data_IF_591829589657
#
_entry.id   IF_591829589657
#
_cell.length_a   1.000
_cell.length_b   1.000
_cell.length_c   1.000
_cell.angle_alpha   90.00
_cell.angle_beta   90.00
_cell.angle_gamma   90.00
#
_symmetry.space_group_name_H-M   'P 1'
#
loop_
_entity.id
_entity.type
_entity.pdbx_description
1 polymer ?
#
# COMPACT_ATOMS: atom_id res chain seq x y z
N UNK A 1 -3.03 -5.46 32.63
CA UNK A 1 -2.35 -5.28 31.00
C UNK A 1 -3.36 -6.56 30.97
N UNK A 2 -4.27 -6.50 29.52
CA UNK A 2 -4.41 -7.85 29.04
C UNK A 2 -3.28 -7.99 27.77
N UNK A 3 -2.70 -8.89 27.82
CA UNK A 3 -2.14 -9.71 26.85
C UNK A 3 -2.71 -10.12 25.49
N UNK A 4 -2.89 -10.03 24.52
CA UNK A 4 -3.52 -10.70 22.98
C UNK A 4 -1.84 -11.54 22.58
N UNK A 5 -2.31 -13.05 22.44
CA UNK A 5 -1.64 -13.82 21.57
C UNK A 5 -1.91 -13.71 20.15
N UNK A 6 -0.99 -13.26 19.37
CA UNK A 6 -0.94 -13.45 18.07
C UNK A 6 -0.36 -14.15 17.32
N UNK A 7 -1.27 -14.70 16.32
CA UNK A 7 -0.52 -15.91 15.41
C UNK A 7 0.27 -14.71 13.95
N UNK A 8 1.81 -14.73 14.14
CA UNK A 8 2.07 -13.94 12.99
C UNK A 8 2.67 -15.16 11.70
N UNK A 9 2.01 -15.71 11.05
CA UNK A 9 2.41 -16.73 9.96
C UNK A 9 2.58 -18.25 10.63
N UNK A 10 2.92 -19.51 9.83
CA UNK A 10 3.42 -20.44 10.37
C UNK A 10 4.52 -20.51 10.89
N UNK A 11 5.54 -19.74 10.14
CA UNK A 11 6.73 -19.96 10.61
C UNK A 11 7.62 -19.24 11.07
N UNK A 12 7.03 -17.86 11.34
CA UNK A 12 7.05 -17.56 12.50
C UNK A 12 6.55 -17.63 13.77
N UNK A 13 6.07 -19.01 13.82
CA UNK A 13 5.52 -19.67 14.33
C UNK A 13 5.02 -18.94 16.33
N UNK A 14 5.43 -18.35 16.87
CA UNK A 14 5.62 -17.64 17.74
C UNK A 14 4.74 -16.34 17.81
N UNK A 15 3.57 -17.13 18.72
CA UNK A 15 2.74 -16.14 19.22
C UNK A 15 3.23 -14.67 19.92
N UNK A 16 3.40 -13.87 19.68
CA UNK A 16 3.72 -12.39 19.92
C UNK A 16 2.45 -12.12 21.20
N UNK A 17 3.35 -11.78 22.02
CA UNK A 17 2.49 -10.85 22.98
C UNK A 17 2.24 -9.56 23.29
N UNK A 18 1.59 -9.19 22.62
CA UNK A 18 0.74 -7.67 22.58
C UNK A 18 0.20 -7.06 23.65
N UNK A 19 0.83 -5.60 24.28
CA UNK A 19 0.01 -5.45 25.26
C UNK A 19 -1.10 -4.05 24.56
N UNK A 20 -2.67 -4.31 24.89
CA UNK A 20 -3.74 -3.83 24.00
C UNK A 20 -3.47 -2.36 24.76
N UNK A 21 -3.21 -1.97 26.17
CA UNK A 21 -3.20 -0.35 26.51
C UNK A 21 -2.07 0.17 25.89
N UNK A 22 -1.55 -0.54 25.08
CA UNK A 22 -0.29 0.58 24.01
C UNK A 22 -1.17 0.77 22.86
N UNK A 23 -2.07 0.46 22.26
CA UNK A 23 -2.06 0.40 20.62
C UNK A 23 -3.78 0.69 20.94
N UNK A 24 -4.49 2.16 21.54
CA UNK A 24 -5.74 2.46 21.00
C UNK A 24 -6.43 1.48 20.09
N UNK A 25 -6.33 2.25 18.97
CA UNK A 25 -6.29 2.42 17.37
C UNK A 25 -6.35 0.88 16.82
N UNK A 26 -5.83 -0.33 18.13
CA UNK A 26 -6.18 -1.48 17.63
C UNK A 26 -6.85 -2.01 18.47
N UNK A 27 -7.91 -1.37 19.09
CA UNK A 27 -8.84 -1.97 19.77
C UNK A 27 -9.85 -2.29 19.24
N UNK A 28 -10.18 -1.96 17.44
CA UNK A 28 -10.93 -2.50 16.74
C UNK A 28 -11.04 -3.63 16.13
N UNK A 29 -9.33 -4.11 16.09
CA UNK A 29 -9.18 -5.26 15.85
C UNK A 29 -9.68 -6.59 15.57
N UNK A 30 -10.74 -6.80 17.12
CA UNK A 30 -11.51 -7.90 17.33
C UNK A 30 -12.89 -7.63 16.80
N UNK A 31 -12.99 -6.68 15.86
CA UNK A 31 -14.06 -6.19 15.27
C UNK A 31 -14.05 -6.55 13.42
N UNK A 32 -12.68 -6.42 12.97
CA UNK A 32 -12.17 -7.17 11.74
C UNK A 32 -12.25 -8.28 11.30
N UNK A 33 -13.21 -8.61 10.43
CA UNK A 33 -12.52 -10.06 9.52
C UNK A 33 -11.68 -9.83 8.60
N UNK A 34 -10.58 -9.91 9.30
CA UNK A 34 -9.77 -10.20 7.58
C UNK A 34 -9.39 -10.85 6.29
N UNK A 35 -10.22 -11.75 6.27
CA UNK A 35 -10.60 -12.65 5.67
C UNK A 35 -11.23 -12.76 4.52
N UNK A 36 -12.04 -12.05 4.91
CA UNK A 36 -13.86 -11.42 4.70
C UNK A 36 -13.68 -10.10 3.98
N UNK A 37 -12.84 -9.09 4.47
CA UNK A 37 -12.13 -7.94 3.90
C UNK A 37 -11.25 -8.63 2.54
N UNK A 38 -10.08 -8.99 2.52
CA UNK A 38 -9.21 -9.54 1.65
C UNK A 38 -10.22 -10.20 0.35
N UNK A 39 -10.89 -10.85 0.62
CA UNK A 39 -11.66 -11.72 -0.28
C UNK A 39 -12.74 -10.69 -0.96
N UNK A 40 -13.76 -9.91 0.02
CA UNK A 40 -14.47 -8.79 -0.70
C UNK A 40 -13.75 -7.49 -1.50
N UNK A 41 -12.37 -7.17 -1.28
CA UNK A 41 -11.14 -6.52 -1.69
C UNK A 41 -10.73 -7.02 -3.21
N UNK A 42 -10.59 -8.23 -3.38
CA UNK A 42 -10.16 -9.28 -4.54
C UNK A 42 -11.46 -9.23 -5.68
N UNK A 43 -12.25 -9.60 -4.80
CA UNK A 43 -13.69 -9.28 -5.58
C UNK A 43 -14.56 -8.64 -6.28
N UNK A 44 -14.17 -7.67 -5.65
CA UNK A 44 -14.04 -6.24 -6.07
C UNK A 44 -13.56 -5.54 -7.28
N UNK A 45 -12.07 -6.43 -7.12
CA UNK A 45 -11.04 -6.10 -8.58
C UNK A 45 -11.77 -6.95 -9.31
N UNK A 46 -11.40 -8.15 -9.66
CA UNK A 46 -12.43 -9.26 -10.65
C UNK A 46 -13.45 -8.45 -11.22
N UNK A 47 -14.56 -7.98 -10.09
CA UNK A 47 -15.88 -7.64 -10.96
C UNK A 47 -15.44 -6.44 -11.70
N UNK A 48 -14.49 -5.81 -11.71
CA UNK A 48 -13.81 -4.48 -12.49
C UNK A 48 -13.24 -5.14 -13.76
N UNK A 49 -12.61 -5.99 -13.43
CA UNK A 49 -12.26 -6.53 -14.86
C UNK A 49 -13.12 -7.16 -15.51
N UNK A 50 -13.86 -7.77 -15.33
CA UNK A 50 -15.02 -8.97 -16.43
C UNK A 50 -16.05 -7.59 -16.79
N UNK A 51 -16.59 -6.65 -15.76
CA UNK A 51 -16.91 -5.85 -16.18
C UNK A 51 -16.89 -5.29 -17.72
N UNK A 52 -15.35 -4.29 -17.45
CA UNK A 52 -14.85 -3.93 -18.73
C UNK A 52 -13.67 -4.84 -19.85
N UNK A 53 -13.99 -6.34 -19.66
CA UNK A 53 -13.63 -7.08 -20.70
C UNK A 53 -12.12 -7.32 -20.61
N UNK A 54 -11.47 -7.40 -19.62
CA UNK A 54 -10.18 -7.84 -19.22
C UNK A 54 -9.75 -8.50 -18.74
N UNK A 55 -9.32 -9.45 -19.73
CA UNK A 55 -8.65 -10.64 -19.21
C UNK A 55 -7.53 -10.88 -17.77
N UNK A 56 -6.91 -10.05 -17.74
CA UNK A 56 -5.97 -9.85 -16.58
C UNK A 56 -5.43 -9.08 -15.91
N UNK A 57 -5.27 -8.40 -14.84
CA UNK A 57 -3.90 -7.00 -14.54
C UNK A 57 -2.97 -7.54 -13.73
N UNK A 58 -1.93 -6.69 -13.90
CA UNK A 58 -0.51 -6.79 -13.46
C UNK A 58 -0.64 -5.92 -12.71
N UNK A 59 -0.02 -5.64 -11.04
CA UNK A 59 -0.13 -4.21 -10.35
C UNK A 59 1.13 -4.56 -9.64
N UNK A 60 1.77 -3.05 -9.73
CA UNK A 60 3.58 -3.13 -9.11
C UNK A 60 3.62 -1.75 -8.32
N UNK A 61 1.76 -1.04 -8.06
CA UNK A 61 1.88 -0.23 -7.19
C UNK A 61 1.54 -1.00 -5.85
N UNK A 62 2.30 -0.54 -4.74
CA UNK A 62 2.32 -1.23 -3.70
C UNK A 62 0.75 -0.80 -3.01
N UNK A 63 0.18 0.03 -3.24
CA UNK A 63 -1.05 0.31 -2.55
C UNK A 63 -2.06 -0.50 -3.32
N UNK A 64 -2.26 -0.46 -5.01
CA UNK A 64 -3.09 -1.45 -5.64
C UNK A 64 -2.77 -2.93 -5.02
N UNK A 65 -1.95 -3.17 -5.17
CA UNK A 65 -0.88 -4.54 -4.76
C UNK A 65 -1.56 -5.13 -2.68
N UNK A 66 -1.63 -3.86 -2.14
CA UNK A 66 -2.34 -4.24 -0.82
C UNK A 66 -3.22 -4.18 -0.88
N UNK A 67 -4.21 -3.61 -1.73
CA UNK A 67 -6.17 -3.48 -1.99
C UNK A 67 -5.73 -4.71 -2.61
N UNK A 68 -5.83 -5.42 -3.23
CA UNK A 68 -6.10 -6.91 -4.39
C UNK A 68 -5.58 -7.51 -3.43
N UNK A 69 -5.11 -7.69 -2.33
CA UNK A 69 -4.34 -9.27 -1.97
C UNK A 69 -4.15 -8.61 -0.44
N UNK A 70 -3.94 -7.72 0.62
CA UNK A 70 -3.59 -7.43 1.72
C UNK A 70 -1.78 -8.01 2.19
N UNK A 71 -1.04 -8.00 0.71
CA UNK A 71 0.31 -8.45 0.85
C UNK A 71 1.18 -7.05 0.85
N UNK A 72 1.95 -6.93 1.94
CA UNK A 72 2.80 -5.35 1.63
C UNK A 72 4.40 -6.21 2.04
N UNK A 73 5.41 -5.58 1.38
CA UNK A 73 6.88 -5.93 1.75
C UNK A 73 7.77 -4.60 1.23
N UNK A 74 8.20 -4.25 2.10
CA UNK A 74 8.85 -3.05 1.62
C UNK A 74 8.04 -1.39 0.59
N UNK A 75 6.98 -1.33 1.39
CA UNK A 75 6.06 -0.84 0.54
C UNK A 75 6.89 0.74 -0.21
N UNK A 76 7.55 1.60 0.95
CA UNK A 76 8.43 2.54 0.32
C UNK A 76 9.09 2.56 -0.46
N UNK A 77 9.74 1.55 -0.79
CA UNK A 77 11.06 1.32 -1.37
C UNK A 77 10.52 0.75 -2.73
N UNK A 78 9.40 -0.02 -2.61
CA UNK A 78 8.53 -0.88 -3.72
C UNK A 78 7.73 0.12 -5.07
N UNK A 79 7.76 1.78 -4.07
CA UNK A 79 7.45 2.61 -5.02
C UNK A 79 8.51 3.10 -6.26
N UNK A 80 9.40 2.90 -5.45
CA UNK A 80 11.02 3.81 -6.58
C UNK A 80 11.16 2.73 -7.66
N UNK A 81 11.18 1.14 -7.48
CA UNK A 81 11.59 0.09 -8.07
C UNK A 81 10.40 -0.58 -8.30
N UNK A 82 10.30 -0.90 -9.59
CA UNK A 82 8.95 -2.56 -9.94
C UNK A 82 10.15 -3.69 -9.46
N UNK A 83 10.12 -3.57 -7.68
CA UNK A 83 10.69 -5.05 -7.77
C UNK A 83 9.76 -6.06 -7.02
N UNK A 84 8.41 -5.86 -6.99
CA UNK A 84 7.61 -6.95 -6.94
C UNK A 84 6.16 -6.48 -7.83
N UNK A 85 5.04 -7.40 -7.67
CA UNK A 85 4.05 -7.26 -8.60
C UNK A 85 2.93 -8.50 -8.30
N UNK A 86 1.84 -8.62 -8.53
CA UNK A 86 0.52 -9.60 -8.54
C UNK A 86 -0.01 -9.52 -9.92
N UNK A 87 -0.19 -10.68 -9.93
CA UNK A 87 -0.78 -11.20 -11.95
C UNK A 87 -1.79 -11.74 -11.09
N UNK A 88 -3.70 -11.07 -11.22
CA UNK A 88 -4.91 -11.05 -10.85
C UNK A 88 -5.24 -11.49 -12.69
N UNK A 89 -5.70 -12.68 -12.33
CA UNK A 89 -6.82 -13.11 -13.85
C UNK A 89 -8.09 -12.70 -13.21
N UNK A 90 -9.40 -12.18 -14.15
CA UNK A 90 -10.90 -11.84 -14.30
C UNK A 90 -10.77 -13.64 -13.38
N UNK A 91 -10.36 -14.48 -13.61
CA UNK A 91 -10.95 -15.86 -13.32
C UNK A 91 -9.89 -16.92 -12.73
N UNK A 92 -9.73 -17.42 -11.99
CA UNK A 92 -8.07 -18.25 -11.85
C UNK A 92 -7.50 -17.98 -10.42
N UNK A 93 -6.11 -18.58 -10.51
CA UNK A 93 -5.29 -18.17 -9.08
C UNK A 93 -4.73 -16.64 -9.67
N UNK A 94 -4.53 -16.30 -8.16
CA UNK A 94 -3.73 -15.02 -7.94
C UNK A 94 -2.42 -15.28 -7.76
N UNK A 95 -1.22 -15.07 -8.64
CA UNK A 95 0.19 -14.93 -8.58
C UNK A 95 0.86 -13.75 -7.98
N UNK A 96 1.49 -14.08 -6.94
CA UNK A 96 2.33 -12.76 -6.54
C UNK A 96 3.75 -12.90 -6.51
N UNK A 97 4.55 -11.95 -7.28
CA UNK A 97 5.75 -12.29 -7.30
C UNK A 97 7.00 -11.06 -6.57
N UNK A 98 7.38 -12.15 -6.03
CA UNK A 98 8.00 -11.43 -4.51
C UNK A 98 9.66 -11.48 -4.56
N UNK A 99 9.98 -10.90 -3.49
CA UNK A 99 11.81 -11.11 -3.33
C UNK A 99 11.95 -12.76 -2.75
N UNK A 100 13.17 -12.93 -3.75
CA UNK A 100 13.25 -14.41 -3.44
C UNK A 100 13.64 -14.76 -1.96
N UNK A 101 13.02 -15.86 -1.55
CA UNK A 101 13.20 -16.74 -0.20
C UNK A 101 11.72 -15.61 1.13
N UNK A 102 11.33 -15.13 0.30
CA UNK A 102 10.16 -14.23 1.08
C UNK A 102 8.51 -15.19 1.04
N UNK A 103 8.74 -15.84 0.75
CA UNK A 103 7.32 -16.85 0.48
C UNK A 103 6.31 -16.86 1.60
N UNK A 104 7.16 -17.37 2.54
CA UNK A 104 6.42 -17.60 4.29
C UNK A 104 5.80 -16.73 4.44
N UNK A 105 6.25 -14.82 3.95
CA UNK A 105 5.41 -14.30 4.49
C UNK A 105 4.02 -14.17 4.36
N UNK A 106 3.68 -15.20 3.12
CA UNK A 106 2.43 -14.90 2.70
C UNK A 106 1.57 -16.40 2.96
N UNK A 107 2.21 -16.87 3.37
CA UNK A 107 1.72 -18.58 3.98
C UNK A 107 0.32 -18.44 4.69
N UNK A 108 -0.81 -19.17 4.16
CA UNK A 108 -2.29 -18.27 4.43
C UNK A 108 -2.90 -17.21 4.15
N UNK A 109 -2.50 -16.44 3.54
CA UNK A 109 -3.04 -15.19 3.31
C UNK A 109 -3.80 -16.22 1.91
N UNK A 110 -5.55 -15.78 2.30
CA UNK A 110 -6.73 -16.26 1.00
C UNK A 110 -6.75 -16.01 0.04
N UNK A 111 -5.65 -14.91 -0.40
CA UNK A 111 -6.29 -13.67 -1.56
C UNK A 111 -5.27 -14.59 -2.18
N UNK A 112 -3.78 -15.25 -2.08
CA UNK A 112 -2.46 -15.69 -2.99
C UNK A 112 -3.04 -17.34 -2.99
N UNK A 113 -2.91 -17.62 -4.17
CA UNK A 113 -2.76 -19.17 -4.51
C UNK A 113 -1.08 -19.55 -5.16
N UNK A 114 -0.35 -18.83 -5.48
CA UNK A 114 0.76 -19.06 -5.72
C UNK A 114 2.19 -17.66 -5.54
N UNK A 115 3.23 -18.24 -5.32
CA UNK A 115 4.19 -16.92 -5.03
C UNK A 115 5.35 -17.87 -5.56
N UNK A 116 6.19 -16.48 -6.67
CA UNK A 116 7.28 -16.93 -7.36
C UNK A 116 7.91 -15.81 -7.34
N UNK A 117 9.32 -16.08 -7.18
CA UNK A 117 10.48 -15.36 -7.69
C UNK A 117 9.95 -13.89 -8.70
N UNK A 118 10.27 -13.00 -7.95
CA UNK A 118 10.11 -11.75 -8.90
C UNK A 118 11.12 -11.72 -10.04
N UNK A 119 10.65 -11.33 -11.61
CA UNK A 119 11.43 -11.16 -12.29
C UNK A 119 11.39 -9.67 -12.63
N UNK A 120 12.41 -8.68 -12.33
CA UNK A 120 12.59 -7.49 -12.33
C UNK A 120 13.59 -7.21 -13.40
N UNK A 121 13.52 -5.93 -13.74
CA UNK A 121 14.45 -5.17 -14.88
C UNK A 121 15.07 -3.59 -14.62
N UNK A 122 14.81 -3.58 -13.60
CA UNK A 122 15.45 -2.22 -12.81
C UNK A 122 16.72 -2.04 -13.38
N UNK A 123 17.49 -1.05 -13.52
CA UNK A 123 19.12 -0.95 -13.71
C UNK A 123 19.87 -0.90 -12.57
N UNK A 124 19.41 -0.56 -11.34
CA UNK A 124 20.09 -0.94 -10.08
C UNK A 124 20.50 -2.45 -9.32
N UNK A 125 19.24 -3.22 -9.97
CA UNK A 125 19.65 -5.00 -9.66
C UNK A 125 20.28 -5.43 -10.68
N UNK A 126 19.83 -5.26 -12.23
CA UNK A 126 19.85 -5.94 -13.67
C UNK A 126 21.43 -5.44 -14.35
N UNK A 127 21.63 -4.33 -14.27
CA UNK A 127 23.16 -3.67 -14.86
C UNK A 127 22.09 -3.42 -16.43
N UNK A 128 23.25 -3.88 -17.30
CA UNK A 128 22.92 -3.99 -18.83
C UNK A 128 22.34 -5.26 -19.30
N UNK A 129 21.27 -5.96 -18.45
CA UNK A 129 20.65 -6.45 -18.72
C UNK A 129 19.57 -6.62 -18.81
N UNK A 130 18.71 -5.24 -18.20
CA UNK A 130 17.86 -4.55 -18.20
C UNK A 130 16.81 -5.00 -19.45
N UNK A 131 16.78 -4.93 -20.82
CA UNK A 131 16.00 -5.11 -21.43
C UNK A 131 16.04 -6.95 -21.98
N UNK A 132 16.74 -7.91 -21.61
CA UNK A 132 16.79 -9.10 -21.41
C UNK A 132 15.88 -9.50 -20.52
N UNK A 133 16.06 -9.39 -19.15
CA UNK A 133 14.87 -9.14 -17.91
C UNK A 133 13.49 -8.92 -18.08
N UNK A 134 13.63 -7.84 -19.06
CA UNK A 134 12.43 -7.09 -19.27
C UNK A 134 11.08 -8.18 -20.47
N UNK A 135 12.57 -8.62 -21.25
CA UNK A 135 11.88 -9.51 -22.16
C UNK A 135 11.85 -11.16 -21.50
N UNK A 136 12.37 -11.36 -20.33
CA UNK A 136 11.54 -12.90 -19.26
C UNK A 136 10.55 -12.67 -18.60
N UNK A 137 10.37 -11.56 -18.40
CA UNK A 137 8.97 -10.81 -17.94
C UNK A 137 7.85 -11.01 -18.57
N UNK A 138 7.74 -10.55 -19.60
CA UNK A 138 7.00 -10.20 -20.89
C UNK A 138 6.48 -11.90 -21.11
N UNK A 139 7.46 -12.43 -21.90
CA UNK A 139 7.29 -14.03 -22.07
C UNK A 139 6.46 -14.86 -20.59
N UNK A 140 6.74 -14.54 -19.43
CA UNK A 140 6.22 -15.02 -18.03
C UNK A 140 4.67 -14.52 -17.96
N UNK A 141 4.27 -13.31 -18.58
CA UNK A 141 3.20 -12.50 -18.84
C UNK A 141 2.15 -12.91 -19.76
N UNK A 142 2.96 -13.80 -20.84
CA UNK A 142 2.31 -13.71 -21.93
C UNK A 142 1.80 -15.79 -21.59
N UNK A 143 2.40 -16.44 -20.84
CA UNK A 143 2.36 -17.67 -20.52
C UNK A 143 0.83 -17.53 -19.33
N UNK A 144 0.96 -16.57 -18.79
CA UNK A 144 -0.12 -16.85 -17.47
C UNK A 144 -1.37 -16.11 -18.42
N UNK A 145 -1.54 -15.13 -18.77
CA UNK A 145 -2.38 -14.64 -20.00
C UNK A 145 -3.18 -15.55 -20.55
N UNK A 146 -2.03 -16.35 -21.45
CA UNK A 146 -2.49 -17.69 -22.32
C UNK A 146 -3.10 -18.47 -21.44
N UNK A 147 -2.78 -18.88 -20.17
CA UNK A 147 -3.03 -20.35 -19.49
C UNK A 147 -4.45 -19.61 -18.91
N UNK A 148 -4.87 -18.26 -18.07
CA UNK A 148 -5.75 -18.30 -17.25
C UNK A 148 -6.72 -17.31 -17.72
N UNK A 149 -6.28 -16.46 -19.23
CA UNK A 149 -7.46 -15.52 -19.82
C UNK A 149 -7.79 -15.97 -21.24
N UNK A 150 -7.75 -16.86 -21.36
CA UNK A 150 -7.97 -17.95 -22.70
C UNK A 150 -7.52 -16.58 -24.08
N UNK A 151 -8.29 -16.35 -24.79
CA UNK A 151 -8.05 -16.00 -26.18
C UNK A 151 -8.22 -14.11 -25.90
N UNK A 152 -8.24 -13.87 -24.61
CA UNK A 152 -8.42 -12.66 -24.26
C UNK A 152 -7.21 -11.48 -24.28
N UNK A 153 -6.94 -10.98 -25.49
CA UNK A 153 -5.77 -10.14 -25.45
C UNK A 153 -5.66 -8.86 -24.83
N UNK A 154 -6.84 -8.25 -23.85
CA UNK A 154 -7.17 -7.09 -22.53
C UNK A 154 -6.33 -7.46 -21.71
N UNK A 155 -5.17 -6.69 -21.27
CA UNK A 155 -4.03 -6.63 -20.08
C UNK A 155 -4.40 -5.42 -19.20
N UNK A 156 -4.68 -5.45 -18.17
CA UNK A 156 -4.64 -4.18 -17.47
C UNK A 156 -2.75 -4.14 -16.48
N UNK A 157 -2.76 -2.59 -16.40
CA UNK A 157 -1.45 -2.66 -15.93
C UNK A 157 -1.54 -0.90 -15.40
N UNK A 158 -1.27 -1.20 -13.66
CA UNK A 158 -1.46 0.09 -13.05
C UNK A 158 0.37 1.11 -13.48
N UNK A 159 1.41 0.62 -13.11
CA UNK A 159 2.29 1.14 -13.40
C UNK A 159 3.17 0.20 -14.09
N UNK A 160 3.83 0.90 -14.66
CA UNK A 160 4.98 -0.35 -15.58
C UNK A 160 5.80 0.96 -16.46
N UNK A 161 7.40 1.17 -16.55
CA UNK A 161 8.16 1.51 -17.42
C UNK A 161 8.24 1.85 -18.72
N UNK A 162 8.65 2.41 -19.67
CA UNK A 162 8.66 2.01 -21.03
C UNK A 162 8.99 0.65 -21.80
N UNK A 163 10.12 0.61 -20.97
CA UNK A 163 11.10 -0.80 -21.24
C UNK A 163 10.14 -2.38 -21.10
N UNK A 164 9.35 -2.57 -20.18
CA UNK A 164 8.52 -2.91 -19.79
C UNK A 164 7.23 -3.39 -20.63
N UNK A 165 6.99 -2.22 -21.10
CA UNK A 165 5.16 -2.10 -22.11
C UNK A 165 6.07 -1.85 -23.23
N UNK A 166 7.34 -1.64 -23.98
CA UNK A 166 7.90 -2.49 -25.20
C UNK A 166 8.49 -3.48 -25.06
N UNK A 167 8.61 -4.87 -24.39
CA UNK A 167 9.18 -6.13 -24.28
C UNK A 167 7.44 -6.67 -24.27
N UNK A 168 6.27 -6.16 -23.71
CA UNK A 168 5.26 -6.68 -23.90
C UNK A 168 4.65 -6.49 -25.36
N UNK A 169 4.95 -5.29 -26.05
CA UNK A 169 4.19 -4.82 -26.98
C UNK A 169 4.89 -5.83 -27.94
N UNK A 170 6.47 -5.85 -28.28
CA UNK A 170 7.33 -6.14 -29.73
C UNK A 170 7.02 -7.60 -29.76
N UNK A 171 6.76 -8.54 -28.54
CA UNK A 171 6.20 -9.66 -28.77
C UNK A 171 4.29 -10.76 -28.42
N UNK A 172 3.28 -9.83 -28.35
CA UNK A 172 2.89 -10.32 -27.50
C UNK A 172 1.29 -9.91 -27.91
N UNK A 173 1.79 -8.44 -28.58
CA UNK A 173 0.47 -7.59 -29.08
C UNK A 173 -0.75 -7.65 -28.27
N UNK A 174 -0.40 -7.39 -27.06
CA UNK A 174 -1.70 -7.09 -25.98
C UNK A 174 -2.10 -5.68 -26.08
N UNK A 175 -3.58 -5.60 -26.12
CA UNK A 175 -4.60 -4.63 -25.81
C UNK A 175 -3.74 -3.65 -24.39
N UNK A 176 -3.39 -2.96 -24.01
CA UNK A 176 -3.20 -2.31 -22.57
C UNK A 176 -4.36 -1.34 -21.79
N UNK A 177 -4.59 -1.35 -21.19
CA UNK A 177 -5.20 -0.76 -20.18
C UNK A 177 -4.66 -0.46 -18.87
N UNK A 178 -5.01 1.08 -18.77
CA UNK A 178 -4.81 1.53 -17.21
C UNK A 178 -5.48 0.88 -16.34
N UNK A 179 -4.84 0.09 -15.54
CA UNK A 179 -5.50 -0.73 -13.92
C UNK A 179 -5.87 0.29 -13.28
N UNK A 180 -5.19 1.39 -13.22
CA UNK A 180 -5.77 2.24 -12.03
C UNK A 180 -7.07 2.77 -11.67
N UNK A 181 -7.37 2.81 -12.87
CA UNK A 181 -9.25 3.29 -12.81
C UNK A 181 -9.82 2.10 -12.60
N UNK A 182 -9.35 0.90 -12.44
CA UNK A 182 -10.42 -0.31 -11.62
C UNK A 182 -10.53 -0.64 -10.89
N UNK A 183 -8.96 -0.25 -10.48
CA UNK A 183 -8.79 -0.31 -8.79
C UNK A 183 -9.51 1.08 -7.93
N UNK A 184 -9.19 1.80 -8.64
CA UNK A 184 -10.33 2.71 -7.36
C UNK A 184 -11.68 3.23 -7.45
N UNK A 185 -12.15 2.55 -8.75
CA UNK A 185 -14.01 2.19 -8.65
C UNK A 185 -13.61 0.72 -7.57
N UNK A 186 -13.09 -0.08 -7.93
CA UNK A 186 -13.10 -1.25 -7.06
C UNK A 186 -12.81 -0.84 -5.62
N UNK A 187 -12.14 0.21 -4.94
CA UNK A 187 -12.00 1.01 -3.74
C UNK A 187 -13.04 1.98 -3.22
N UNK A 188 -13.90 2.52 -4.28
CA UNK A 188 -14.85 3.39 -4.02
C UNK A 188 -15.71 3.25 -2.98
N UNK A 189 -16.51 2.03 -2.75
CA UNK A 189 -17.32 1.02 -1.92
C UNK A 189 -16.26 0.26 -1.38
N UNK A 190 -16.79 0.89 0.42
CA UNK A 190 -15.99 0.08 1.54
C UNK A 190 -16.94 -0.90 2.19
N UNK A 191 -16.67 -2.13 2.47
CA UNK A 191 -17.04 -3.19 3.26
C UNK A 191 -17.00 -2.72 4.56
N UNK A 192 -17.87 -3.47 5.26
CA UNK A 192 -17.73 -2.51 7.12
C UNK A 192 -16.83 -3.25 7.56
N UNK A 193 -15.92 -3.70 6.98
CA UNK A 193 -14.64 -4.14 7.71
C UNK A 193 -13.92 -3.02 7.84
N UNK A 194 -13.75 -3.07 6.23
CA UNK A 194 -12.90 -1.50 5.90
C UNK A 194 -13.30 -0.44 6.54
N UNK A 195 -14.56 -0.12 7.10
CA UNK A 195 -14.92 1.10 7.64
C UNK A 195 -14.44 1.28 9.35
N UNK A 196 -14.13 0.09 9.87
CA UNK A 196 -14.00 -0.52 10.80
C UNK A 196 -12.26 0.10 10.58
N UNK A 197 -11.53 -0.33 9.74
CA UNK A 197 -10.00 0.19 9.32
C UNK A 197 -9.71 2.05 9.52
N UNK A 198 -10.90 1.87 8.85
CA UNK A 198 -10.81 3.95 8.50
C UNK A 198 -10.69 4.58 9.66
N UNK A 199 -12.20 3.97 10.70
CA UNK A 199 -12.14 4.69 11.86
C UNK A 199 -11.47 4.33 12.95
N UNK A 200 -10.12 3.19 12.64
CA UNK A 200 -8.74 3.18 13.35
C UNK A 200 -7.85 4.11 12.93
N UNK A 201 -7.81 4.48 11.40
CA UNK A 201 -6.28 5.53 10.73
C UNK A 201 -7.24 6.91 11.52
N UNK A 202 -8.46 7.05 11.49
CA UNK A 202 -9.34 8.60 11.77
C UNK A 202 -8.63 8.39 13.22
N UNK A 203 -9.42 7.36 14.05
CA UNK A 203 -8.69 7.90 15.73
C UNK A 203 -7.26 8.46 15.91
N UNK A 204 -5.87 7.32 15.07
CA UNK A 204 -4.75 7.49 15.57
C UNK A 204 -4.20 8.67 14.98
N UNK A 205 -5.17 9.76 13.81
CA UNK A 205 -4.86 11.06 13.31
C UNK A 205 -5.28 12.23 14.72
N UNK A 206 -6.85 11.81 14.99
CA UNK A 206 -6.99 12.64 16.02
C UNK A 206 -6.08 12.69 17.17
N UNK A 207 -5.28 11.57 17.41
CA UNK A 207 -4.10 11.46 18.48
C UNK A 207 -3.19 12.08 18.03
N UNK A 208 -2.73 12.40 17.45
CA UNK A 208 -1.67 12.33 16.56
C UNK A 208 -1.76 14.19 16.62
N UNK A 209 -2.86 14.97 16.02
CA UNK A 209 -3.30 16.03 16.19
C UNK A 209 -3.25 16.79 17.42
N UNK A 210 -4.00 15.71 18.26
CA UNK A 210 -4.04 16.22 19.84
C UNK A 210 -2.86 16.22 20.26
N UNK A 211 -1.69 15.36 20.27
CA UNK A 211 -0.57 15.74 21.12
C UNK A 211 -0.13 16.58 20.21
N UNK A 212 -0.39 16.82 19.57
CA UNK A 212 0.83 18.10 18.39
C UNK A 212 0.22 19.55 19.20
N UNK A 213 -1.18 19.68 19.60
CA UNK A 213 -1.55 20.66 20.32
C UNK A 213 -1.35 20.93 20.98
N UNK A 214 -1.26 19.66 22.25
CA UNK A 214 -0.55 19.13 23.67
C UNK A 214 1.13 19.82 23.59
N UNK A 215 2.16 19.46 23.13
CA UNK A 215 3.65 19.32 22.51
C UNK A 215 3.98 21.05 22.03
N UNK A 216 2.66 21.38 21.18
CA UNK A 216 3.45 23.32 20.63
C UNK A 216 3.13 24.15 21.63
N UNK A 217 4.72 24.33 21.25
CA UNK A 217 5.02 25.82 22.23
C UNK A 217 5.88 26.87 21.33
N UNK A 218 6.47 27.63 21.79
CA UNK A 218 7.16 28.60 21.33
C UNK A 218 8.88 28.24 21.38
N UNK A 219 9.50 28.38 21.03
CA UNK A 219 11.58 27.97 20.64
C UNK A 219 10.96 26.34 20.25
N UNK A 220 10.50 25.87 20.12
CA UNK A 220 10.48 24.40 19.26
C UNK A 220 10.73 24.79 17.56
N UNK A 221 11.08 23.81 16.97
CA UNK A 221 10.74 23.79 15.41
C UNK A 221 9.48 23.42 14.76
N UNK A 222 9.68 23.36 13.63
CA UNK A 222 8.11 22.99 12.81
C UNK A 222 8.69 21.42 12.51
N UNK A 223 9.69 20.89 12.52
CA UNK A 223 9.86 19.71 12.61
C UNK A 223 10.34 18.73 13.75
N UNK A 224 10.33 19.07 14.84
CA UNK A 224 10.16 18.99 16.34
C UNK A 224 8.58 18.52 16.24
N UNK A 225 7.79 19.31 16.18
CA UNK A 225 6.17 19.31 16.35
C UNK A 225 5.70 18.44 15.26
N UNK A 226 6.29 18.41 13.99
CA UNK A 226 5.63 17.38 13.07
C UNK A 226 6.28 15.84 13.63
N UNK A 227 7.35 15.79 14.30
CA UNK A 227 7.99 14.50 15.09
C UNK A 227 6.77 13.65 15.92
N UNK A 228 6.24 14.25 16.57
CA UNK A 228 4.79 13.92 17.03
C UNK A 228 3.54 12.85 16.57
N UNK A 229 3.47 13.83 15.41
CA UNK A 229 2.50 12.54 14.22
C UNK A 229 3.00 11.32 14.14
N UNK A 230 3.84 11.77 13.56
CA UNK A 230 5.15 10.33 12.97
C UNK A 230 5.27 9.38 13.79
N UNK A 231 5.61 9.66 15.21
CA UNK A 231 5.65 8.94 16.77
C UNK A 231 4.48 8.11 17.03
N UNK A 232 2.77 9.32 16.56
CA UNK A 232 1.56 8.66 17.24
C UNK A 232 0.96 7.80 16.47
N UNK A 233 1.43 7.93 14.91
CA UNK A 233 1.30 6.78 14.46
C UNK A 233 1.82 5.99 14.09
N UNK A 234 3.46 5.54 14.03
CA UNK A 234 3.47 4.24 14.27
C UNK A 234 3.52 3.66 15.51
N UNK A 235 3.27 4.40 16.85
CA UNK A 235 2.66 3.65 17.70
C UNK A 235 1.31 3.09 17.87
N UNK A 236 0.96 3.79 17.06
CA UNK A 236 -1.11 3.09 17.03
C UNK A 236 -0.48 1.89 15.74
N UNK A 237 0.50 1.62 15.27
CA UNK A 237 0.71 0.49 14.14
C UNK A 237 0.09 0.96 12.66
N UNK A 238 0.34 2.49 12.54
CA UNK A 238 0.42 2.87 11.46
C UNK A 238 1.84 2.41 10.56
N UNK A 239 1.62 3.27 9.57
CA UNK A 239 2.62 2.84 8.35
C UNK A 239 3.78 3.92 8.07
N UNK A 240 3.38 5.37 7.62
CA UNK A 240 3.94 6.52 6.99
C UNK A 240 3.08 7.07 6.25
N UNK A 241 3.61 8.37 6.51
CA UNK A 241 3.24 9.62 6.27
C UNK A 241 3.37 10.33 5.05
N UNK A 242 2.47 10.63 3.61
CA UNK A 242 2.48 10.97 2.47
C UNK A 242 3.28 12.29 2.72
N UNK A 243 2.94 13.15 3.35
CA UNK A 243 4.03 14.31 3.34
C UNK A 243 4.69 14.70 4.63
N UNK A 244 4.91 16.37 4.64
CA UNK A 244 5.10 16.78 5.88
C UNK A 244 4.81 18.29 5.79
N UNK A 245 3.30 18.44 5.63
CA UNK A 245 2.87 19.56 5.25
C UNK A 245 2.49 20.21 7.14
N UNK A 246 3.32 20.94 7.59
CA UNK A 246 3.32 22.08 8.56
C UNK A 246 4.06 23.17 8.64
N UNK A 247 3.35 24.13 8.53
CA UNK A 247 4.06 25.82 8.47
C UNK A 247 3.38 26.74 9.66
N UNK A 248 4.66 27.00 10.16
CA UNK A 248 4.09 28.52 11.28
C UNK A 248 4.23 30.21 10.97
N UNK A 249 3.22 30.99 11.31
CA UNK A 249 3.79 32.03 11.09
C UNK A 249 3.69 32.57 9.44
N UNK A 250 4.63 33.27 9.43
CA UNK A 250 4.85 33.78 7.85
C UNK A 250 4.65 32.52 6.59
N UNK A 251 4.98 31.46 6.96
CA UNK A 251 5.31 30.36 6.17
C UNK A 251 3.69 29.86 5.95
N UNK A 252 2.69 30.02 6.27
CA UNK A 252 1.42 29.60 6.22
C UNK A 252 0.70 30.37 4.97
N UNK A 253 1.05 31.26 4.81
CA UNK A 253 0.49 32.09 3.56
C UNK A 253 1.81 32.38 2.09
N UNK A 254 2.00 32.20 0.89
CA UNK A 254 1.61 30.98 0.46
C UNK A 254 1.36 29.48 1.35
N UNK A 255 0.43 28.63 1.34
CA UNK A 255 0.38 27.16 1.95
C UNK A 255 1.11 26.44 1.39
N UNK A 256 0.87 25.00 1.28
CA UNK A 256 1.74 23.82 0.80
C UNK A 256 3.31 23.88 0.86
N UNK A 257 3.51 23.97 1.97
CA UNK A 257 4.75 24.03 2.67
C UNK A 257 5.23 23.22 3.13
N UNK A 258 6.52 22.42 3.17
CA UNK A 258 6.78 21.16 4.06
C UNK A 258 7.45 21.76 5.27
N UNK A 259 7.68 20.82 6.21
CA UNK A 259 8.15 21.83 7.98
C UNK A 259 9.93 21.54 7.82
N UNK A 260 10.25 22.35 8.06
CA UNK A 260 11.78 23.11 7.96
C UNK A 260 12.22 23.28 9.56
N UNK A 261 13.40 23.52 10.02
CA UNK A 261 13.87 24.11 10.96
C UNK A 261 13.57 25.28 11.46
N UNK A 262 12.76 25.97 11.44
CA UNK A 262 12.05 27.61 11.70
C UNK A 262 11.73 26.75 12.95
N UNK A 263 12.04 28.02 13.77
CA UNK A 263 11.42 28.42 15.49
C UNK A 263 10.36 28.67 15.25
N UNK A 264 9.24 27.99 15.49
CA UNK A 264 7.97 28.72 15.99
C UNK A 264 7.99 29.72 16.89
N UNK A 265 7.56 30.89 16.84
CA UNK A 265 7.33 32.01 17.71
C UNK A 265 5.84 32.38 18.34
N UNK A 266 6.13 32.53 19.73
CA UNK A 266 4.90 33.46 20.28
C UNK A 266 3.88 34.06 19.13
N UNK A 267 2.45 33.42 19.70
CA UNK A 267 1.25 34.33 18.24
C UNK A 267 1.61 33.84 16.69
N UNK A 268 2.62 32.94 16.95
CA UNK A 268 2.44 32.52 15.32
C UNK A 268 0.97 31.47 14.89
N UNK A 269 0.49 31.63 14.27
CA UNK A 269 -0.26 30.95 13.67
C UNK A 269 0.49 29.45 13.14
N UNK A 270 0.29 28.23 13.22
CA UNK A 270 0.50 27.02 12.81
C UNK A 270 -0.77 26.37 11.87
N UNK A 271 -0.36 25.88 10.47
CA UNK A 271 -1.55 25.19 9.95
C UNK A 271 -0.19 23.87 9.42
N UNK A 272 -0.90 22.76 9.65
CA UNK A 272 -0.81 21.62 9.25
C UNK A 272 -1.55 20.41 8.73
N UNK A 273 -1.15 19.19 7.71
CA UNK A 273 -1.91 18.54 7.16
C UNK A 273 -1.74 17.40 7.30
N UNK A 274 -2.72 16.15 7.55
CA UNK A 274 -1.77 14.91 7.98
C UNK A 274 -1.31 13.75 7.14
N UNK A 275 -1.91 13.73 5.72
CA UNK A 275 -2.03 12.96 5.24
C UNK A 275 -1.20 11.79 5.27
N UNK A 276 -2.35 10.92 6.28
CA UNK A 276 -1.51 9.69 7.13
C UNK A 276 -1.76 8.35 6.61
N UNK A 277 -0.94 7.73 6.07
CA UNK A 277 -1.66 6.15 6.16
C UNK A 277 -1.17 5.56 7.44
N UNK A 278 -2.42 5.32 8.21
CA UNK A 278 -2.95 4.44 9.21
C UNK A 278 -2.63 3.28 9.65
N UNK A 279 -3.19 2.97 10.90
CA UNK A 279 -2.93 1.14 10.84
C UNK A 279 -4.29 0.98 9.80
N UNK A 280 -3.64 -0.56 9.57
CA UNK A 280 -4.13 -0.99 8.53
C UNK A 280 -4.20 -0.69 7.23
N UNK A 281 -3.09 -0.15 7.13
CA UNK A 281 -3.02 0.56 5.96
C UNK A 281 -4.03 1.83 5.20
N UNK A 282 -5.13 1.96 6.01
CA UNK A 282 -5.57 3.12 5.62
C UNK A 282 -5.27 4.26 5.73
N UNK A 283 -5.84 5.44 4.81
CA UNK A 283 -5.37 6.78 4.87
C UNK A 283 -6.40 7.65 5.85
N UNK A 284 -5.86 8.64 6.63
CA UNK A 284 -6.95 9.50 7.27
C UNK A 284 -6.12 10.94 6.87
N UNK A 285 -6.59 11.87 6.41
CA UNK A 285 -6.35 12.87 6.18
C UNK A 285 -7.29 14.33 7.11
N UNK A 286 -6.81 14.91 8.23
CA UNK A 286 -7.04 16.30 8.94
C UNK A 286 -6.24 17.42 8.61
N UNK A 287 -6.76 18.49 8.45
CA UNK A 287 -6.43 19.61 9.04
C UNK A 287 -6.88 20.83 9.60
#
# INVERSE_FOLDING_TARGET
MKIIERKIGPKFGENYKVSQNKFKARLYEDQIDFDRMRMYRLNRVREQLLKNDIGGCILFDPINIRYATDTRNMAVFSFHLMTRYVFIPASGPVILFEYPKCEHIYENNCTIDEVRSVINWDFFSQGNNVYQKASEWAKTVDELMKKYSSDNKNLAIDVCDPVGINALNDRHKYKLFNAQQYLEIARSIKSKDEIVCLKASVKTAEMGASLMHEKLQANMTEEELWAYLYKTNIENGGEWIETRLLTSGPRTNPWFQECNNRIIQKGDLVAFDTDMVGPYGYCADIS
#
